data_IF_137529249028
#
_entry.id   IF_137529249028
#
_cell.length_a   1.000
_cell.length_b   1.000
_cell.length_c   1.000
_cell.angle_alpha   90.00
_cell.angle_beta   90.00
_cell.angle_gamma   90.00
#
_symmetry.space_group_name_H-M   'P 1'
#
loop_
_entity.id
_entity.type
_entity.pdbx_description
1 polymer ?
#
# COMPACT_ATOMS: atom_id res chain seq x y z
N UNK A 1 5.61 4.54 20.48
CA UNK A 1 4.49 4.85 19.42
C UNK A 1 5.49 5.82 17.97
N UNK A 2 6.02 4.64 17.45
CA UNK A 2 6.67 5.58 16.06
C UNK A 2 6.15 6.12 15.40
N UNK A 3 4.66 7.08 15.01
CA UNK A 3 3.88 7.61 14.45
C UNK A 3 4.04 8.68 14.52
N UNK A 4 4.48 9.57 14.26
CA UNK A 4 4.28 10.82 13.51
C UNK A 4 4.55 11.27 12.19
N UNK A 5 4.14 10.96 11.08
CA UNK A 5 4.70 10.99 9.73
C UNK A 5 4.61 12.53 9.10
N UNK A 6 4.49 13.83 10.02
CA UNK A 6 4.11 14.86 9.87
C UNK A 6 2.66 15.56 9.61
N UNK A 7 1.95 14.47 9.05
CA UNK A 7 0.72 14.82 8.71
C UNK A 7 -0.33 15.34 9.13
N UNK A 8 -1.22 16.43 9.03
CA UNK A 8 -1.98 16.98 9.82
C UNK A 8 -3.99 16.50 9.50
N UNK A 9 -3.31 14.96 8.77
CA UNK A 9 -4.54 14.48 8.53
C UNK A 9 -4.82 12.92 8.67
N UNK A 10 -5.48 13.12 9.86
CA UNK A 10 -5.91 12.26 10.38
C UNK A 10 -7.10 11.38 9.34
N UNK A 11 -7.91 9.98 9.56
CA UNK A 11 -8.84 9.81 9.38
C UNK A 11 -9.99 10.14 10.70
N UNK A 12 -10.93 10.99 10.52
CA UNK A 12 -11.92 11.06 11.48
C UNK A 12 -12.20 9.49 11.00
N UNK A 13 -13.06 9.32 12.98
CA UNK A 13 -13.78 7.61 12.92
C UNK A 13 -14.58 7.84 11.73
N UNK A 14 -15.22 6.67 11.45
CA UNK A 14 -16.04 6.22 10.11
C UNK A 14 -17.08 6.12 10.37
N UNK A 15 -18.19 6.71 10.09
CA UNK A 15 -19.36 7.00 10.15
C UNK A 15 -19.81 7.89 11.05
N UNK A 16 -18.96 9.10 11.58
CA UNK A 16 -19.65 9.69 12.48
C UNK A 16 -19.52 11.02 12.30
N UNK A 17 -20.14 12.10 12.65
CA UNK A 17 -20.22 13.78 12.04
C UNK A 17 -18.95 13.84 13.08
N UNK A 18 -18.00 14.72 12.39
CA UNK A 18 -17.17 15.56 12.93
C UNK A 18 -17.76 16.73 13.77
N UNK A 19 -17.77 15.77 15.09
CA UNK A 19 -18.25 17.11 16.12
C UNK A 19 -17.32 17.65 16.51
N UNK A 20 -16.98 18.08 18.41
CA UNK A 20 -16.12 18.57 18.65
C UNK A 20 -14.66 18.45 18.75
N UNK A 21 -14.04 18.18 17.56
CA UNK A 21 -13.06 17.64 17.42
C UNK A 21 -11.66 18.65 16.92
N UNK A 22 -10.98 18.75 17.98
CA UNK A 22 -9.89 20.15 18.01
C UNK A 22 -8.52 19.70 16.92
N UNK A 23 -8.35 17.85 16.92
CA UNK A 23 -7.74 17.76 16.00
C UNK A 23 -8.12 15.98 15.22
N UNK A 24 -7.86 15.83 14.27
CA UNK A 24 -8.67 14.85 13.57
C UNK A 24 -8.67 13.39 14.26
N UNK A 25 -8.81 13.04 15.56
CA UNK A 25 -8.83 11.98 16.14
C UNK A 25 -10.65 11.62 16.92
N UNK A 26 -10.78 10.68 17.37
CA UNK A 26 -11.91 10.55 18.02
C UNK A 26 -12.41 11.73 18.85
N UNK A 27 -13.47 12.03 18.85
CA UNK A 27 -14.24 13.14 19.11
C UNK A 27 -14.67 12.44 21.18
N UNK A 28 -14.47 13.20 22.17
CA UNK A 28 -14.89 12.92 23.29
C UNK A 28 -16.47 12.45 23.46
N UNK A 29 -17.74 12.95 22.42
CA UNK A 29 -18.63 12.15 22.37
C UNK A 29 -18.92 10.86 21.68
N UNK A 30 -17.49 10.02 21.34
CA UNK A 30 -17.44 8.66 20.82
C UNK A 30 -16.73 7.62 21.98
N UNK A 31 -16.54 8.16 23.07
CA UNK A 31 -16.10 7.18 24.03
C UNK A 31 -17.13 6.67 25.12
N UNK A 32 -17.05 5.39 25.11
CA UNK A 32 -18.19 4.60 25.74
C UNK A 32 -19.51 4.11 24.73
N UNK A 33 -19.16 4.26 23.51
CA UNK A 33 -20.13 3.69 22.76
C UNK A 33 -20.16 2.24 22.51
N UNK A 34 -21.06 1.50 21.81
CA UNK A 34 -21.17 -0.15 21.49
C UNK A 34 -20.55 -0.30 20.64
N UNK A 35 -20.69 0.58 19.55
CA UNK A 35 -19.61 0.04 18.73
C UNK A 35 -18.61 1.41 18.50
N UNK A 36 -16.81 0.68 19.25
CA UNK A 36 -16.39 1.84 18.46
C UNK A 36 -16.07 1.77 17.20
N UNK A 37 -16.05 3.27 16.63
CA UNK A 37 -15.51 3.59 15.73
C UNK A 37 -14.12 3.85 15.86
N UNK A 38 -13.08 3.58 15.41
CA UNK A 38 -11.65 3.71 15.79
C UNK A 38 -11.20 4.80 15.12
N UNK A 39 -10.47 5.94 15.02
CA UNK A 39 -10.07 6.77 14.14
C UNK A 39 -8.90 5.94 13.67
N UNK A 40 -8.34 6.40 12.49
CA UNK A 40 -7.01 5.90 11.96
C UNK A 40 -6.02 6.79 12.50
N UNK A 41 -4.58 6.03 13.51
CA UNK A 41 -3.79 6.66 13.75
C UNK A 41 -2.88 6.88 12.86
N UNK A 42 -1.66 7.63 12.88
CA UNK A 42 -0.34 7.05 11.44
C UNK A 42 0.13 5.89 11.10
N UNK A 43 -0.63 5.40 10.10
CA UNK A 43 -0.24 3.99 9.54
C UNK A 43 0.07 3.97 8.57
N UNK A 44 0.71 2.67 8.01
CA UNK A 44 1.40 2.11 6.61
C UNK A 44 0.18 2.53 5.68
N UNK A 45 -0.97 1.96 6.64
CA UNK A 45 -2.48 2.05 5.76
C UNK A 45 -2.76 3.21 5.15
N UNK A 46 -2.22 4.76 5.88
CA UNK A 46 -2.51 5.69 5.42
C UNK A 46 -1.43 6.84 5.22
N UNK A 47 -0.61 6.28 4.35
CA UNK A 47 0.77 6.72 4.22
C UNK A 47 0.81 7.38 2.84
N UNK A 48 -0.04 8.73 2.40
CA UNK A 48 -0.37 9.17 1.33
C UNK A 48 -0.02 10.18 0.71
N UNK A 49 1.75 9.91 -0.13
CA UNK A 49 2.35 11.03 -1.20
C UNK A 49 1.93 11.40 -1.55
N UNK A 50 1.19 10.50 -3.12
CA UNK A 50 1.08 11.25 -4.10
C UNK A 50 0.67 12.89 -4.56
N UNK A 51 -0.25 12.84 -3.66
CA UNK A 51 -0.66 14.31 -3.77
C UNK A 51 -0.09 15.69 -3.34
N UNK A 52 1.08 14.97 -2.57
CA UNK A 52 2.20 16.06 -2.02
C UNK A 52 2.78 15.73 -2.93
N UNK A 53 3.28 14.80 -4.07
CA UNK A 53 4.50 15.12 -5.10
C UNK A 53 3.56 15.51 -6.24
N UNK A 54 2.31 15.56 -6.36
CA UNK A 54 1.54 16.30 -7.21
C UNK A 54 2.15 17.87 -7.06
N UNK A 55 1.85 18.41 -6.08
CA UNK A 55 1.70 19.88 -5.50
C UNK A 55 3.25 20.16 -5.71
N UNK A 56 3.83 19.01 -5.19
CA UNK A 56 5.29 19.88 -5.51
C UNK A 56 5.72 20.36 -7.26
N UNK A 57 5.71 18.87 -8.18
CA UNK A 57 5.66 19.08 -9.48
C UNK A 57 4.74 20.19 -10.13
N UNK A 58 3.35 20.62 -9.33
CA UNK A 58 2.57 22.10 -10.29
C UNK A 58 3.44 23.39 -9.95
N UNK A 59 3.77 23.27 -8.32
CA UNK A 59 4.34 24.55 -7.77
C UNK A 59 5.75 24.81 -7.93
N UNK A 60 6.21 23.48 -7.52
CA UNK A 60 7.68 23.49 -7.07
C UNK A 60 8.02 24.08 -5.73
N UNK A 61 7.11 23.90 -4.95
CA UNK A 61 7.45 23.96 -3.58
C UNK A 61 8.30 22.90 -2.59
N UNK A 62 9.45 23.45 -2.15
CA UNK A 62 10.39 22.33 -1.84
C UNK A 62 9.97 21.63 0.00
N UNK A 63 8.73 22.45 0.26
CA UNK A 63 8.73 22.02 1.82
C UNK A 63 7.88 20.24 1.47
N UNK A 64 6.80 20.67 0.35
CA UNK A 64 5.90 19.48 -0.04
C UNK A 64 6.99 18.38 -0.71
N UNK A 65 7.99 18.76 -0.85
CA UNK A 65 9.15 17.25 -1.88
C UNK A 65 9.74 16.71 -0.64
N UNK A 66 10.33 17.98 0.31
CA UNK A 66 10.85 17.57 1.39
C UNK A 66 9.87 15.97 2.46
N UNK A 67 8.88 16.65 2.32
CA UNK A 67 7.41 15.71 2.71
C UNK A 67 7.37 14.45 2.45
N UNK A 68 7.44 14.31 0.79
CA UNK A 68 7.41 13.14 -0.12
C UNK A 68 8.70 12.07 0.58
N UNK A 69 9.39 12.84 0.64
CA UNK A 69 10.85 12.05 1.40
C UNK A 69 11.01 11.62 2.18
N UNK A 70 10.44 12.44 3.51
CA UNK A 70 10.32 12.19 4.77
C UNK A 70 8.99 10.87 5.08
N UNK A 71 7.96 10.66 4.45
CA UNK A 71 7.17 9.78 4.26
C UNK A 71 7.85 8.49 3.71
N UNK A 72 8.72 8.75 3.06
CA UNK A 72 9.15 7.61 2.25
C UNK A 72 10.62 6.91 3.33
N UNK A 73 11.26 8.07 4.04
CA UNK A 73 12.09 7.87 5.46
C UNK A 73 11.57 6.97 6.22
N UNK A 74 9.85 7.32 6.25
CA UNK A 74 9.23 6.60 7.35
C UNK A 74 9.21 5.26 6.94
N UNK A 75 8.66 4.85 5.62
CA UNK A 75 8.65 3.40 5.61
C UNK A 75 9.66 2.79 5.64
N UNK A 76 11.39 3.28 5.68
CA UNK A 76 12.43 2.31 5.87
C UNK A 76 12.66 2.42 7.00
N UNK A 77 12.41 3.34 8.29
CA UNK A 77 12.56 3.30 9.43
C UNK A 77 11.48 2.14 9.94
N UNK A 78 10.14 2.27 9.72
CA UNK A 78 9.20 1.47 10.36
C UNK A 78 9.55 -0.28 9.93
N UNK A 79 10.11 -0.13 8.63
CA UNK A 79 10.39 -1.47 8.77
C UNK A 79 11.73 -2.10 8.86
N UNK A 80 12.80 -1.34 9.30
CA UNK A 80 14.38 -1.67 9.97
C UNK A 80 13.94 -2.22 11.08
N UNK A 81 14.01 -3.73 11.25
CA UNK A 81 14.03 -4.28 12.79
C UNK A 81 15.16 -4.11 13.24
N UNK A 82 16.18 -3.56 13.13
CA UNK A 82 17.48 -3.22 13.75
C UNK A 82 17.19 -1.42 14.58
N UNK A 83 16.04 -0.73 14.05
CA UNK A 83 15.67 0.61 14.69
C UNK A 83 14.70 0.12 15.87
N UNK A 84 13.76 -1.01 16.11
CA UNK A 84 13.24 -1.25 17.14
C UNK A 84 13.85 -1.86 18.25
N UNK A 85 12.92 -1.75 19.33
CA UNK A 85 13.22 -2.17 20.82
C UNK A 85 13.99 -3.92 20.50
N UNK A 86 13.34 -4.83 19.62
CA UNK A 86 13.21 -6.34 19.61
C UNK A 86 14.49 -6.09 18.86
N UNK A 87 15.32 -4.98 18.37
CA UNK A 87 16.40 -5.06 17.48
C UNK A 87 17.95 -5.59 18.07
N UNK A 88 18.01 -5.74 19.49
CA UNK A 88 18.62 -6.02 20.14
C UNK A 88 18.67 -7.66 20.32
N UNK A 89 17.69 -8.39 19.99
CA UNK A 89 17.98 -9.63 19.37
C UNK A 89 17.60 -10.56 18.20
N UNK A 90 16.82 -9.46 17.23
CA UNK A 90 16.64 -9.35 15.99
C UNK A 90 17.23 -8.66 15.00
N UNK A 91 17.82 -8.71 13.51
CA UNK A 91 17.32 -7.81 13.14
C UNK A 91 16.58 -7.84 11.16
N UNK A 92 15.97 -9.18 11.53
CA UNK A 92 14.67 -9.03 10.45
C UNK A 92 13.84 -7.85 10.62
N UNK A 93 13.55 -7.66 8.77
CA UNK A 93 12.00 -6.44 9.30
C UNK A 93 10.92 -6.59 10.25
N UNK A 94 10.41 -5.88 10.40
CA UNK A 94 9.15 -5.80 10.92
C UNK A 94 7.77 -6.22 10.62
N UNK A 95 8.07 -5.80 9.15
CA UNK A 95 6.80 -6.31 8.37
C UNK A 95 5.49 -4.98 8.78
N UNK A 96 6.09 -3.82 9.63
CA UNK A 96 5.16 -2.94 9.73
C UNK A 96 4.90 -2.18 8.41
N UNK A 97 5.94 -1.69 7.44
CA UNK A 97 5.26 -1.74 6.27
C UNK A 97 4.80 -1.89 5.07
N UNK A 98 4.31 -3.52 5.32
CA UNK A 98 3.81 -4.15 4.90
C UNK A 98 2.39 -5.30 5.19
N UNK A 99 1.90 -4.68 6.12
CA UNK A 99 0.89 -5.28 7.09
C UNK A 99 -0.55 -4.68 6.43
N UNK A 100 -1.52 -5.16 6.54
CA UNK A 100 -2.56 -4.45 6.12
C UNK A 100 -3.60 -5.33 7.26
N UNK A 101 -4.42 -4.16 8.06
CA UNK A 101 -4.98 -4.41 9.20
C UNK A 101 -4.69 -5.26 10.51
N UNK A 102 -3.84 -6.24 10.31
CA UNK A 102 -2.82 -6.85 11.51
C UNK A 102 -1.28 -7.52 10.79
N UNK A 103 -0.67 -7.38 11.67
CA UNK A 103 0.97 -8.16 11.17
C UNK A 103 0.90 -9.38 11.12
N UNK A 104 -0.63 -9.75 11.23
CA UNK A 104 -0.03 -11.50 10.45
C UNK A 104 -0.11 -11.38 9.01
N UNK A 105 -1.28 -10.51 8.63
CA UNK A 105 -1.51 -10.36 7.10
C UNK A 105 -0.77 -9.16 6.35
N UNK A 106 0.75 -10.06 5.45
CA UNK A 106 1.99 -9.46 5.05
C UNK A 106 1.27 -9.33 3.51
N UNK A 107 0.36 -9.69 2.65
CA UNK A 107 -0.45 -9.71 1.29
C UNK A 107 -0.51 -8.74 0.95
N UNK A 108 -1.48 -8.56 -0.72
CA UNK A 108 -1.53 -6.99 -1.27
C UNK A 108 -2.76 -6.79 -0.17
N UNK A 109 -2.54 -5.43 0.19
CA UNK A 109 -3.50 -4.60 0.27
C UNK A 109 -2.72 -3.24 0.96
N UNK A 110 -3.60 -2.51 1.15
CA UNK A 110 -3.43 -0.52 0.73
C UNK A 110 -1.80 -0.53 1.72
N UNK A 111 -1.81 -1.01 3.17
CA UNK A 111 -0.99 -1.16 3.82
C UNK A 111 0.49 -1.33 2.93
N UNK A 112 1.09 -2.05 2.22
CA UNK A 112 1.64 -2.50 1.47
C UNK A 112 1.78 -1.55 0.06
N UNK A 113 0.91 -1.20 -0.25
CA UNK A 113 0.66 -0.71 -1.40
C UNK A 113 0.90 1.11 -1.60
N UNK A 114 0.44 2.01 0.07
CA UNK A 114 1.15 3.18 -0.17
C UNK A 114 2.53 2.90 0.66
N UNK A 115 3.04 2.50 0.88
CA UNK A 115 4.61 2.27 1.21
C UNK A 115 5.23 2.08 -0.12
N UNK A 116 4.70 0.96 -0.88
CA UNK A 116 5.43 1.28 -2.32
C UNK A 116 5.26 2.46 -2.69
N UNK A 117 4.26 2.86 -2.98
CA UNK A 117 4.02 4.55 -3.71
C UNK A 117 4.77 5.27 -3.22
N UNK A 118 5.28 5.87 -1.84
CA UNK A 118 5.87 6.32 -0.90
C UNK A 118 7.00 6.51 -1.68
N UNK A 119 7.52 5.05 -1.66
CA UNK A 119 8.89 4.96 -1.77
C UNK A 119 9.31 5.62 -3.55
N UNK A 120 8.67 4.86 -4.30
CA UNK A 120 8.59 5.56 -5.87
C UNK A 120 7.93 7.02 -5.63
N UNK A 121 7.39 7.79 -5.07
CA UNK A 121 7.56 9.12 -5.29
C UNK A 121 8.61 9.44 -4.63
N UNK A 122 9.30 9.32 -3.23
CA UNK A 122 10.52 9.83 -3.28
C UNK A 122 11.16 9.61 -3.99
N UNK A 123 11.94 8.41 -4.69
CA UNK A 123 12.53 8.24 -6.04
C UNK A 123 12.43 9.19 -6.87
N UNK A 124 10.99 9.36 -7.33
CA UNK A 124 10.73 10.59 -8.20
C UNK A 124 10.86 11.59 -7.86
N UNK A 125 11.26 12.46 -6.46
CA UNK A 125 11.67 13.57 -6.13
C UNK A 125 13.62 13.22 -5.99
N UNK A 126 14.01 12.79 -5.35
CA UNK A 126 15.52 12.90 -5.37
C UNK A 126 16.33 11.76 -6.25
N UNK A 127 15.74 11.23 -6.99
CA UNK A 127 16.29 10.06 -7.90
C UNK A 127 17.16 9.09 -6.49
N UNK A 128 17.27 8.79 -5.44
CA UNK A 128 17.77 7.94 -5.12
C UNK A 128 17.36 6.25 -5.28
N UNK A 129 17.91 5.46 -5.55
CA UNK A 129 17.70 4.52 -5.64
C UNK A 129 17.42 3.28 -5.04
N UNK A 130 18.00 3.82 -3.91
CA UNK A 130 17.47 3.10 -2.34
C UNK A 130 15.93 2.96 -1.81
N UNK A 131 14.83 3.71 -2.75
CA UNK A 131 13.96 3.79 -2.19
C UNK A 131 13.31 2.49 -3.29
N UNK A 132 13.79 2.79 -4.65
CA UNK A 132 13.16 1.64 -5.38
C UNK A 132 13.67 0.30 -4.68
N UNK A 133 14.55 -0.03 -4.75
CA UNK A 133 15.41 -1.23 -4.14
C UNK A 133 14.50 -1.77 -3.04
N UNK A 134 13.90 -0.80 -1.93
CA UNK A 134 13.28 -1.36 -1.02
C UNK A 134 11.56 -1.60 -1.64
N UNK A 135 11.17 -0.67 -2.41
CA UNK A 135 9.96 -1.29 -3.19
C UNK A 135 9.55 -2.43 -3.63
N UNK A 136 11.21 -3.00 -3.98
CA UNK A 136 10.87 -3.94 -5.09
C UNK A 136 11.05 -4.88 -3.86
N UNK A 137 11.81 -4.94 -3.05
CA UNK A 137 11.63 -5.92 -1.73
C UNK A 137 10.07 -5.81 -0.90
N UNK A 138 9.78 -5.35 -0.83
CA UNK A 138 8.52 -4.92 -0.50
C UNK A 138 7.43 -5.59 -1.35
N UNK A 139 7.32 -5.72 -2.84
CA UNK A 139 6.91 -6.05 -3.53
C UNK A 139 6.82 -7.34 -3.51
N UNK A 140 7.48 -8.01 -3.37
CA UNK A 140 8.16 -9.53 -3.84
C UNK A 140 7.80 -10.31 -2.14
N UNK A 141 7.71 -9.33 -1.11
CA UNK A 141 7.50 -9.79 0.09
C UNK A 141 5.90 -10.13 0.28
N UNK A 142 5.27 -8.98 -0.56
CA UNK A 142 3.29 -9.32 -0.88
C UNK A 142 2.77 -9.38 -1.60
N UNK A 143 3.31 -10.14 -2.57
CA UNK A 143 2.33 -10.60 -4.08
C UNK A 143 3.77 -11.49 -4.41
N UNK A 144 2.74 -12.37 -5.26
CA UNK A 144 3.35 -13.74 -6.22
C UNK A 144 2.77 -13.49 -7.33
N UNK A 145 3.45 -13.86 -8.84
CA UNK A 145 2.56 -14.55 -9.59
C UNK A 145 2.14 -15.82 -9.54
N UNK A 146 2.56 -16.74 -8.55
CA UNK A 146 2.15 -17.87 -8.08
C UNK A 146 1.24 -17.87 -7.16
N UNK A 147 0.99 -17.15 -6.59
CA UNK A 147 -0.03 -17.24 -5.29
C UNK A 147 -1.54 -17.90 -5.44
N UNK A 148 -1.75 -18.41 -4.46
CA UNK A 148 -3.19 -19.42 -4.73
C UNK A 148 -4.00 -18.55 -4.36
N UNK A 149 -5.12 -18.10 -5.16
CA UNK A 149 -5.76 -16.66 -4.87
C UNK A 149 -7.17 -17.85 -4.46
N UNK A 150 -7.30 -19.31 -4.77
CA UNK A 150 -8.52 -19.91 -3.93
C UNK A 150 -8.72 -19.60 -2.96
N UNK A 151 -7.69 -19.85 -1.60
CA UNK A 151 -7.64 -19.60 -0.35
C UNK A 151 -7.93 -18.14 0.35
N UNK A 152 -7.09 -16.86 -0.84
CA UNK A 152 -7.04 -15.91 0.03
C UNK A 152 -8.74 -15.16 0.70
N UNK A 153 -9.75 -15.15 0.11
CA UNK A 153 -10.83 -14.61 0.61
C UNK A 153 -10.85 -13.63 0.19
N UNK A 154 -10.68 -12.70 -1.17
CA UNK A 154 -10.36 -11.59 -1.76
C UNK A 154 -11.50 -11.45 -1.99
N UNK A 155 -12.99 -11.89 -2.17
CA UNK A 155 -14.20 -11.48 -1.86
C UNK A 155 -14.61 -10.53 -0.88
N UNK A 156 -13.90 -11.17 0.51
CA UNK A 156 -14.26 -10.54 2.10
C UNK A 156 -14.05 -9.40 1.63
N UNK A 157 -14.84 -8.39 1.42
CA UNK A 157 -15.25 -6.75 1.15
C UNK A 157 -14.70 -6.25 2.19
N UNK A 158 -14.70 -6.33 3.62
CA UNK A 158 -14.39 -5.57 4.57
C UNK A 158 -13.09 -5.90 4.82
N UNK A 159 -12.90 -7.21 4.40
CA UNK A 159 -10.92 -7.63 5.00
C UNK A 159 -10.20 -6.91 4.08
N UNK A 160 -11.27 -7.67 2.59
CA UNK A 160 -9.92 -7.85 1.29
C UNK A 160 -9.93 -6.63 0.42
N UNK A 161 -11.40 -5.90 0.17
CA UNK A 161 -11.41 -4.95 -0.97
C UNK A 161 -9.85 -4.10 -1.08
N UNK A 162 -9.29 -3.51 -0.52
CA UNK A 162 -7.86 -2.73 -0.72
C UNK A 162 -6.99 -3.86 -1.73
N UNK A 163 -6.83 -5.05 -1.78
CA UNK A 163 -6.05 -5.50 -2.66
C UNK A 163 -5.97 -4.54 -3.88
N UNK A 164 -6.66 -4.37 -4.49
CA UNK A 164 -7.38 -3.80 -5.71
C UNK A 164 -6.23 -2.10 -5.84
N UNK A 165 -6.23 -1.72 -4.56
CA UNK A 165 -5.59 -0.36 -4.47
C UNK A 165 -3.75 -0.73 -4.83
N UNK A 166 -4.21 -2.22 -4.21
CA UNK A 166 -2.28 -2.34 -4.28
C UNK A 166 -2.06 -2.88 -5.46
N UNK A 167 -2.74 -3.26 -6.08
CA UNK A 167 -2.55 -3.57 -7.85
C UNK A 167 -2.24 -2.26 -8.40
N UNK A 168 -2.95 -0.92 -8.32
CA UNK A 168 -2.75 -0.08 -8.51
C UNK A 168 -1.27 0.38 -8.35
N UNK A 169 -0.91 0.00 -7.14
CA UNK A 169 0.38 0.40 -6.71
C UNK A 169 1.25 -0.27 -7.84
N UNK A 170 1.43 -1.69 -7.99
CA UNK A 170 2.23 -1.89 -8.61
C UNK A 170 2.61 -1.73 -10.47
N UNK A 171 0.91 -1.42 -11.16
CA UNK A 171 0.81 -0.65 -12.21
C UNK A 171 1.76 0.62 -12.14
N UNK A 172 1.92 1.33 -10.86
CA UNK A 172 2.77 2.97 -10.73
C UNK A 172 4.12 2.45 -10.85
N UNK A 173 4.68 1.38 -9.97
CA UNK A 173 6.17 1.13 -9.91
C UNK A 173 6.47 0.43 -11.19
N UNK A 174 5.31 -0.16 -11.83
CA UNK A 174 5.84 -0.90 -13.49
C UNK A 174 6.30 0.55 -14.05
N UNK A 175 5.42 1.47 -14.29
CA UNK A 175 5.40 2.51 -15.11
C UNK A 175 6.46 3.65 -14.67
N UNK A 176 7.12 3.81 -13.72
CA UNK A 176 7.79 4.35 -12.84
C UNK A 176 9.26 3.95 -13.36
N UNK A 177 9.35 2.08 -12.73
CA UNK A 177 10.83 2.08 -13.98
C UNK A 177 10.82 1.51 -15.23
N UNK A 178 9.95 2.08 -15.78
CA UNK A 178 10.16 1.65 -17.30
C UNK A 178 11.58 2.20 -18.10
N UNK A 179 12.20 1.55 -18.65
CA UNK A 179 13.67 1.88 -19.26
C UNK A 179 14.48 1.67 -18.13
N UNK A 180 14.32 1.10 -17.03
CA UNK A 180 15.28 0.97 -15.61
C UNK A 180 16.16 -0.26 -16.17
N UNK A 181 17.24 -0.73 -16.32
CA UNK A 181 17.18 -2.36 -16.58
C UNK A 181 17.91 -2.94 -15.85
N UNK A 182 18.11 -1.99 -14.16
CA UNK A 182 18.37 -2.72 -12.90
C UNK A 182 16.97 -3.30 -12.60
N UNK A 183 15.92 -2.75 -12.98
CA UNK A 183 14.52 -2.96 -12.19
C UNK A 183 13.47 -4.15 -13.42
N UNK A 184 14.13 -4.52 -14.21
CA UNK A 184 13.98 -5.02 -15.14
C UNK A 184 13.07 -6.59 -14.44
N UNK A 185 13.22 -7.16 -13.61
CA UNK A 185 13.08 -8.23 -13.26
C UNK A 185 12.10 -7.89 -12.10
N UNK A 186 12.06 -6.77 -11.08
CA UNK A 186 11.42 -6.56 -10.43
C UNK A 186 10.27 -5.84 -11.28
N UNK A 187 9.72 -5.40 -12.47
CA UNK A 187 8.79 -4.89 -12.92
C UNK A 187 8.24 -6.04 -14.06
N UNK A 188 8.86 -7.29 -14.44
CA UNK A 188 8.59 -8.63 -14.79
C UNK A 188 7.91 -9.24 -13.47
N UNK A 189 8.24 -9.00 -12.72
CA UNK A 189 8.01 -9.61 -11.32
C UNK A 189 6.07 -9.37 -10.97
N UNK A 190 6.12 -7.68 -10.81
CA UNK A 190 5.17 -6.92 -10.64
C UNK A 190 3.97 -7.23 -11.61
N UNK A 191 4.75 -7.19 -13.45
CA UNK A 191 3.55 -7.38 -14.32
C UNK A 191 2.86 -9.04 -14.22
N UNK A 192 3.83 -9.86 -13.73
CA UNK A 192 3.05 -11.09 -14.00
C UNK A 192 2.13 -11.30 -12.73
N UNK A 193 2.66 -10.92 -11.74
CA UNK A 193 1.49 -10.79 -10.50
C UNK A 193 -0.01 -9.89 -10.92
N UNK A 194 0.18 -8.82 -10.99
CA UNK A 194 -0.72 -8.09 -11.62
C UNK A 194 -1.89 -8.78 -12.50
N UNK A 195 -1.36 -9.37 -13.87
CA UNK A 195 -1.79 -10.22 -14.90
C UNK A 195 -2.79 -10.93 -14.00
N UNK A 196 -1.49 -11.95 -13.52
CA UNK A 196 -2.56 -12.85 -12.05
C UNK A 196 -3.84 -13.13 -12.05
N UNK A 197 -3.68 -11.92 -10.94
CA UNK A 197 -4.85 -10.96 -9.85
C UNK A 197 -5.86 -11.16 -11.22
N UNK A 198 -5.67 -9.92 -12.18
CA UNK A 198 -6.66 -9.60 -13.25
C UNK A 198 -7.16 -10.68 -13.49
N UNK A 199 -6.80 -11.53 -13.81
CA UNK A 199 -6.87 -13.30 -13.91
C UNK A 199 -8.25 -13.82 -13.17
N UNK A 200 -8.26 -14.18 -12.21
CA UNK A 200 -8.66 -14.08 -11.13
C UNK A 200 -10.03 -13.41 -11.14
N UNK A 201 -9.89 -11.93 -11.05
CA UNK A 201 -10.78 -10.93 -11.23
C UNK A 201 -11.54 -11.17 -12.05
N UNK A 202 -11.46 -11.04 -13.19
CA UNK A 202 -12.16 -11.43 -14.80
C UNK A 202 -13.31 -12.31 -14.21
N UNK A 203 -12.74 -13.71 -13.66
CA UNK A 203 -13.78 -15.04 -13.59
C UNK A 203 -14.85 -14.70 -12.01
N UNK A 204 -14.31 -13.52 -11.14
CA UNK A 204 -14.52 -14.11 -9.92
C UNK A 204 -15.14 -12.43 -9.09
N UNK A 205 -14.68 -11.21 -10.03
CA UNK A 205 -15.32 -9.93 -9.38
C UNK A 205 -16.69 -9.45 -9.70
N UNK A 206 -16.52 -8.45 -9.11
CA UNK A 206 -18.25 -8.49 -8.87
C UNK A 206 -18.54 -7.00 -8.01
N UNK A 207 -19.46 -5.97 -8.44
CA UNK A 207 -20.06 -5.35 -7.36
C UNK A 207 -20.33 -5.19 -6.29
N UNK A 208 -19.47 -4.41 -5.34
CA UNK A 208 -19.61 -4.68 -3.92
C UNK A 208 -21.07 -4.84 -2.97
N UNK A 209 -21.92 -3.72 -3.68
CA UNK A 209 -23.60 -3.68 -2.82
C UNK A 209 -24.38 -4.92 -3.92
N UNK A 210 -23.83 -5.29 -4.37
CA UNK A 210 -24.87 -6.69 -5.32
C UNK A 210 -24.54 -7.54 -3.97
N UNK A 211 -24.05 -7.86 -2.60
CA UNK A 211 -24.28 -8.43 -1.30
C UNK A 211 -24.00 -7.19 -0.78
N UNK A 212 -25.08 -6.26 -0.18
CA UNK A 212 -25.18 -5.18 0.61
C UNK A 212 -24.66 -5.81 1.95
N UNK A 213 -25.37 -6.67 2.46
CA UNK A 213 -25.64 -7.31 3.68
C UNK A 213 -23.99 -7.87 4.11
N UNK A 214 -22.93 -7.96 3.40
CA UNK A 214 -21.90 -8.21 3.74
C UNK A 214 -21.44 -7.54 4.12
N UNK A 215 -21.97 -6.10 4.17
CA UNK A 215 -21.06 -4.68 4.30
C UNK A 215 -21.78 -3.69 6.02
N UNK A 216 -20.83 -3.42 6.39
CA UNK A 216 -20.89 -3.01 7.80
C UNK A 216 -21.70 -1.54 7.73
N UNK A 217 -21.55 -0.95 6.31
CA UNK A 217 -21.99 0.44 6.05
C UNK A 217 -22.44 0.45 4.05
N UNK A 218 -23.28 -0.01 3.64
CA UNK A 218 -23.36 -0.38 2.30
C UNK A 218 -23.78 1.20 1.46
N UNK A 219 -22.96 1.69 1.64
CA UNK A 219 -23.17 3.63 1.34
C UNK A 219 -22.63 3.43 -0.19
N UNK A 220 -23.03 4.74 -0.83
CA UNK A 220 -22.39 4.88 -1.97
C UNK A 220 -20.62 5.02 -1.86
N UNK A 221 -20.09 5.36 -0.95
CA UNK A 221 -18.48 4.91 -0.87
C UNK A 221 -18.24 3.71 -1.45
N UNK A 222 -18.74 2.35 -1.34
CA UNK A 222 -18.59 0.95 -1.68
C UNK A 222 -19.02 1.41 -3.44
N UNK A 223 -20.16 2.04 -3.88
CA UNK A 223 -19.92 2.34 -5.40
C UNK A 223 -19.17 3.15 -5.89
N UNK A 224 -18.55 4.12 -5.26
CA UNK A 224 -16.96 4.79 -5.79
C UNK A 224 -15.94 3.74 -5.83
N UNK A 225 -16.18 2.74 -4.71
CA UNK A 225 -14.87 1.74 -4.75
C UNK A 225 -14.98 0.97 -5.88
N UNK A 226 -15.79 0.47 -6.40
CA UNK A 226 -16.09 -0.28 -7.40
C UNK A 226 -15.14 -0.01 -8.19
N UNK A 227 -15.21 1.53 -8.68
CA UNK A 227 -14.55 1.97 -10.00
C UNK A 227 -13.19 1.49 -10.06
N UNK A 228 -12.57 1.10 -8.90
CA UNK A 228 -11.14 0.51 -8.96
C UNK A 228 -10.97 -0.87 -9.49
N UNK A 229 -12.12 -1.68 -9.36
CA UNK A 229 -11.93 -2.56 -9.87
C UNK A 229 -11.75 -3.01 -11.32
N UNK A 230 -12.42 -1.70 -11.81
CA UNK A 230 -12.96 -1.33 -13.37
C UNK A 230 -11.35 -0.92 -13.98
N UNK A 231 -10.45 0.13 -13.37
CA UNK A 231 -9.46 0.62 -13.61
C UNK A 231 -8.30 -0.36 -13.43
N UNK A 232 -7.76 -1.22 -13.12
CA UNK A 232 -6.95 -2.28 -12.28
C UNK A 232 -7.35 -3.41 -13.72
N UNK A 233 -8.62 -3.60 -14.33
CA UNK A 233 -8.38 -4.59 -15.14
C UNK A 233 -8.51 -3.72 -16.66
N UNK A 234 -8.47 -2.54 -16.66
CA UNK A 234 -8.14 -1.39 -18.19
C UNK A 234 -6.15 -1.47 -17.90
N UNK A 235 -5.59 -1.38 -16.28
CA UNK A 235 -4.70 -1.35 -16.64
C UNK A 235 -3.75 -2.63 -16.48
N UNK A 236 -4.46 -3.88 -16.07
CA UNK A 236 -4.03 -4.98 -16.73
C UNK A 236 -4.03 -5.42 -18.46
N UNK A 237 -5.16 -4.92 -18.99
CA UNK A 237 -5.01 -4.76 -20.74
C UNK A 237 -4.09 -4.57 -20.77
N UNK A 238 -3.57 -2.88 -20.68
CA UNK A 238 -2.76 -2.03 -21.08
C UNK A 238 -1.36 -2.66 -20.83
N UNK A 239 -1.16 -3.91 -20.05
CA UNK A 239 0.03 -4.72 -19.78
C UNK A 239 -0.12 -5.97 -20.69
N UNK A 240 -1.22 -6.33 -20.74
CA UNK A 240 -1.17 -7.86 -21.67
C UNK A 240 -0.79 -7.69 -22.59
N UNK A 241 0.05 -8.91 -23.20
CA UNK A 241 0.54 -9.16 -24.86
C UNK A 241 -0.62 -9.78 -25.53
N UNK A 242 -1.16 -10.36 -25.34
CA UNK A 242 -2.25 -11.51 -25.73
C UNK A 242 -3.37 -11.21 -26.00
N UNK A 243 -3.77 -10.77 -26.93
CA UNK A 243 -4.72 -10.17 -27.90
C UNK A 243 -5.79 -10.43 -27.06
N UNK A 244 -6.24 -11.86 -27.29
CA UNK A 244 -7.58 -12.22 -27.04
C UNK A 244 -7.81 -12.14 -25.17
N UNK A 245 -6.63 -12.10 -24.80
CA UNK A 245 -7.00 -11.98 -23.16
C UNK A 245 -6.78 -10.48 -23.04
N UNK A 246 -6.00 -9.70 -23.75
CA UNK A 246 -6.56 -7.70 -23.61
C UNK A 246 -8.25 -7.67 -24.01
N UNK A 247 -8.58 -8.19 -24.84
CA UNK A 247 -9.67 -7.94 -25.40
C UNK A 247 -10.76 -8.65 -24.15
N UNK A 248 -10.68 -9.21 -23.61
CA UNK A 248 -12.04 -10.39 -22.33
C UNK A 248 -11.52 -9.23 -21.06
N UNK A 249 -10.29 -8.67 -20.53
CA UNK A 249 -9.92 -7.96 -19.72
C UNK A 249 -10.64 -6.72 -20.03
N UNK A 250 -10.52 -5.98 -21.07
CA UNK A 250 -10.90 -4.90 -21.70
C UNK A 250 -12.98 -4.93 -21.18
N UNK A 251 -13.36 -5.65 -21.66
CA UNK A 251 -14.82 -6.21 -21.78
C UNK A 251 -15.27 -6.32 -20.37
N UNK A 252 -14.76 -6.82 -19.39
CA UNK A 252 -15.09 -7.14 -18.11
C UNK A 252 -14.85 -5.86 -17.15
N UNK A 253 -13.44 -4.81 -18.06
CA UNK A 253 -13.49 -3.65 -16.74
C UNK A 253 -14.31 -2.50 -16.72
N UNK A 254 -14.77 -2.41 -18.53
CA UNK A 254 -15.86 -1.38 -18.66
C UNK A 254 -17.36 -1.81 -18.31
N UNK A 255 -17.55 -3.48 -18.24
CA UNK A 255 -18.33 -3.53 -17.24
C UNK A 255 -19.01 -3.65 -16.24
N UNK A 256 -17.90 -3.29 -15.19
CA UNK A 256 -17.59 -3.17 -14.19
C UNK A 256 -17.79 -1.98 -13.80
N UNK A 257 -16.65 -0.70 -14.56
CA UNK A 257 -16.70 0.62 -14.59
C UNK A 257 -18.14 0.94 -14.56
N UNK A 258 -19.41 0.55 -16.09
CA UNK A 258 -20.33 1.11 -16.13
C UNK A 258 -21.28 0.67 -15.01
N UNK A 259 -21.28 -0.42 -14.35
CA UNK A 259 -21.88 -0.94 -13.23
C UNK A 259 -21.95 0.24 -12.08
N UNK A 260 -20.44 0.23 -11.62
CA UNK A 260 -19.94 1.46 -10.43
C UNK A 260 -20.47 2.88 -10.60
N UNK A 261 -20.11 3.11 -12.00
CA UNK A 261 -20.35 4.35 -12.27
C UNK A 261 -22.37 4.68 -11.70
N UNK A 262 -22.98 3.52 -12.72
CA UNK A 262 -24.15 3.50 -12.74
C UNK A 262 -24.83 3.62 -11.51
N UNK A 263 -24.54 2.94 -10.32
CA UNK A 263 -24.73 2.82 -9.13
C UNK A 263 -24.42 3.96 -8.10
N UNK A 264 -23.01 4.40 -8.15
CA UNK A 264 -22.64 5.32 -7.56
C UNK A 264 -23.81 6.63 -7.90
N UNK A 265 -23.97 6.83 -9.43
CA UNK A 265 -25.18 8.28 -10.07
C UNK A 265 -26.52 7.91 -9.36
N UNK A 266 -27.22 6.87 -8.99
CA UNK A 266 -28.17 6.20 -8.39
C UNK A 266 -28.42 7.01 -6.59
N UNK A 267 -26.98 6.84 -6.26
CA UNK A 267 -27.17 7.75 -4.72
C UNK A 267 -27.53 9.11 -4.92
N UNK A 268 -28.57 10.21 -4.01
CA UNK A 268 -28.35 11.37 -3.54
C UNK A 268 -27.31 11.90 -2.95
N UNK A 269 -26.67 11.35 -2.31
CA UNK A 269 -25.14 11.39 -1.18
C UNK A 269 -24.16 11.06 -2.43
N UNK A 270 -23.85 11.17 -3.55
CA UNK A 270 -22.73 10.81 -4.66
C UNK A 270 -21.94 11.67 -4.38
N UNK A 271 -22.30 13.27 -3.93
CA UNK A 271 -21.47 14.24 -4.01
C UNK A 271 -20.85 14.33 -2.61
N UNK A 272 -20.99 13.67 -1.39
CA UNK A 272 -20.16 13.77 -0.34
C UNK A 272 -18.55 13.42 -0.67
N UNK A 273 -17.84 13.77 0.28
CA UNK A 273 -16.10 13.93 0.26
C UNK A 273 -16.20 12.76 -0.11
N UNK A 274 -15.76 11.79 0.49
CA UNK A 274 -15.26 10.55 -0.08
C UNK A 274 -15.74 9.99 -0.95
N UNK A 275 -16.82 9.61 -1.56
CA UNK A 275 -17.03 9.27 -2.55
C UNK A 275 -16.42 10.19 -4.12
N UNK A 276 -16.40 11.42 -3.89
CA UNK A 276 -15.76 12.12 -4.87
C UNK A 276 -14.10 11.94 -4.75
N UNK A 277 -13.60 11.76 -3.74
CA UNK A 277 -12.33 11.66 -3.63
C UNK A 277 -11.97 10.85 -4.18
N UNK A 278 -12.51 9.68 -4.06
CA UNK A 278 -12.45 8.12 -4.61
C UNK A 278 -12.70 8.57 -6.62
N UNK A 279 -13.92 8.96 -6.93
CA UNK A 279 -13.80 9.56 -8.08
C UNK A 279 -12.58 10.37 -8.84
N UNK A 280 -12.24 11.40 -8.11
CA UNK A 280 -10.80 12.25 -8.20
C UNK A 280 -9.57 11.26 -8.56
N UNK A 281 -9.52 10.07 -7.73
CA UNK A 281 -8.19 9.27 -7.80
C UNK A 281 -8.82 8.48 -9.12
N UNK A 282 -9.52 8.05 -9.15
CA UNK A 282 -10.01 6.92 -10.63
C UNK A 282 -10.07 7.68 -11.77
N UNK A 283 -10.98 8.34 -11.99
CA UNK A 283 -11.52 9.11 -13.38
C UNK A 283 -10.15 9.64 -13.73
N UNK A 284 -8.63 9.72 -13.82
CA UNK A 284 -7.62 10.52 -14.11
C UNK A 284 -6.78 9.20 -15.08
N UNK A 285 -7.02 7.46 -14.38
CA UNK A 285 -6.53 6.49 -14.50
C UNK A 285 -7.03 6.05 -15.33
N UNK A 286 -8.47 5.86 -15.14
CA UNK A 286 -9.60 5.98 -16.12
C UNK A 286 -8.95 6.05 -17.66
N UNK A 287 -9.16 7.43 -17.54
CA UNK A 287 -8.75 7.94 -18.80
C UNK A 287 -7.58 7.68 -19.40
N UNK A 288 -6.60 7.77 -18.63
CA UNK A 288 -5.65 7.15 -19.36
C UNK A 288 -5.03 6.32 -20.24
N UNK A 289 -5.71 5.18 -19.27
CA UNK A 289 -5.30 3.62 -19.31
C UNK A 289 -6.23 3.25 -20.05
N UNK A 290 -7.75 3.28 -20.66
CA UNK A 290 -8.43 3.09 -21.48
C UNK A 290 -7.71 2.97 -22.63
N UNK A 291 -7.53 4.45 -23.17
CA UNK A 291 -6.97 4.38 -24.65
C UNK A 291 -5.65 3.64 -24.78
N UNK A 292 -5.01 3.77 -23.60
CA UNK A 292 -3.70 2.82 -23.73
C UNK A 292 -3.86 1.82 -23.78
N UNK A 293 -4.68 0.54 -23.22
CA UNK A 293 -4.79 -0.69 -23.70
C UNK A 293 -5.96 -0.80 -24.84
N UNK A 294 -6.13 -0.37 -25.92
CA UNK A 294 -6.37 0.05 -27.26
C UNK A 294 -5.54 -0.10 -28.21
N UNK A 295 -4.35 0.52 -28.16
CA UNK A 295 -3.38 0.62 -28.77
C UNK A 295 -2.12 -0.75 -29.21
N UNK A 296 -2.27 -1.02 -30.05
CA UNK A 296 -1.85 -2.74 -30.48
C UNK A 296 -0.27 -2.31 -30.37
N UNK A 297 0.07 -0.76 -29.77
CA UNK A 297 1.83 -1.05 -30.48
C UNK A 297 2.84 -0.60 -28.70
N UNK A 298 1.62 -0.03 -28.12
CA UNK A 298 2.45 0.97 -27.03
C UNK A 298 2.61 -0.38 -26.05
N UNK A 299 2.67 -1.72 -25.85
CA UNK A 299 2.81 -2.36 -24.68
C UNK A 299 4.04 -1.67 -23.96
N UNK A 300 4.12 -1.70 -22.42
CA UNK A 300 5.24 -1.69 -21.69
C UNK A 300 6.20 -2.68 -22.05
N UNK A 301 7.42 -2.42 -22.26
CA UNK A 301 8.36 -3.31 -22.57
C UNK A 301 8.44 -4.77 -22.47
N UNK A 302 8.74 -5.48 -23.74
CA UNK A 302 8.33 -6.57 -24.12
C UNK A 302 8.81 -7.82 -22.69
N UNK A 303 8.02 -8.72 -22.12
CA UNK A 303 8.44 -9.60 -20.96
C UNK A 303 9.53 -9.75 -21.06
N UNK A 304 10.20 -10.21 -20.50
CA UNK A 304 11.48 -11.16 -20.43
C UNK A 304 10.85 -12.68 -20.44
N UNK A 305 11.61 -13.66 -20.54
CA UNK A 305 11.26 -15.08 -20.78
C UNK A 305 10.14 -15.33 -19.37
N UNK A 306 9.44 -16.38 -19.19
CA UNK A 306 8.99 -16.36 -17.78
C UNK A 306 9.97 -17.08 -16.71
N UNK A 307 10.56 -15.99 -15.83
CA UNK A 307 11.75 -16.39 -14.81
C UNK A 307 11.22 -17.57 -14.24
N UNK A 308 11.67 -18.60 -13.67
CA UNK A 308 11.38 -19.23 -12.62
C UNK A 308 11.44 -18.41 -11.17
N UNK A 309 10.37 -18.05 -10.82
CA UNK A 309 9.93 -16.92 -9.71
C UNK A 309 9.37 -18.08 -8.45
N UNK A 310 10.87 -18.84 -7.95
CA UNK A 310 10.97 -19.39 -7.35
C UNK A 310 9.72 -19.15 -5.99
N UNK A 311 8.89 -19.76 -5.15
CA UNK A 311 8.18 -19.28 -4.52
C UNK A 311 8.48 -18.64 -2.94
N UNK A 312 8.97 -17.18 -2.75
CA UNK A 312 9.52 -17.15 -2.03
C UNK A 312 8.98 -17.22 -0.40
N UNK A 313 9.58 -17.43 0.66
CA UNK A 313 9.59 -18.17 1.54
C UNK A 313 8.56 -17.60 2.20
N UNK A 314 7.46 -17.59 3.13
CA UNK A 314 6.59 -17.13 4.01
C UNK A 314 7.03 -15.88 4.58
N UNK A 315 7.13 -14.75 4.17
CA UNK A 315 7.79 -13.82 5.28
C UNK A 315 7.15 -13.29 6.33
N UNK A 316 7.62 -13.45 8.18
CA UNK A 316 7.59 -13.86 9.09
C UNK A 316 7.99 -12.24 10.08
N UNK A 317 7.56 -11.58 10.37
CA UNK A 317 7.07 -10.39 11.08
C UNK A 317 8.57 -10.15 12.31
N UNK A 318 9.14 -9.82 12.23
CA UNK A 318 10.43 -9.80 13.75
C UNK A 318 9.66 -10.26 15.26
N UNK A 319 8.35 -9.39 15.30
CA UNK A 319 7.86 -9.67 16.54
C UNK A 319 6.96 -11.24 16.42
N UNK A 320 6.45 -11.54 15.51
CA UNK A 320 6.20 -12.80 15.54
C UNK A 320 7.19 -14.00 15.28
N UNK A 321 8.74 -14.16 14.83
CA UNK A 321 9.65 -15.02 14.85
C UNK A 321 9.70 -14.17 16.31
N UNK A 322 10.10 -13.44 16.88
CA UNK A 322 10.96 -13.52 18.69
C UNK A 322 10.14 -14.27 18.99
N UNK A 323 9.05 -13.97 19.15
CA UNK A 323 7.41 -14.45 20.37
C UNK A 323 7.85 -16.37 19.50
N UNK A 324 7.70 -16.60 18.78
CA UNK A 324 7.96 -18.11 18.31
C UNK A 324 9.46 -18.84 19.21
N UNK A 325 10.70 -17.70 18.92
CA UNK A 325 11.95 -17.83 19.27
C UNK A 325 12.31 -18.29 20.87
N UNK A 326 11.46 -17.18 21.54
CA UNK A 326 11.18 -17.38 22.87
C UNK A 326 10.26 -18.77 23.65
N UNK A 327 9.57 -19.41 22.68
CA UNK A 327 9.02 -21.16 22.97
C UNK A 327 10.10 -22.04 23.03
N UNK A 328 11.39 -21.84 21.92
CA UNK A 328 12.39 -22.83 21.92
C UNK A 328 13.96 -22.40 22.90
N UNK A 329 13.95 -23.06 23.93
CA UNK A 329 14.98 -23.33 24.84
C UNK A 329 16.07 -23.04 24.05
N UNK A 330 16.75 -23.49 22.86
CA UNK A 330 17.87 -23.09 21.85
C UNK A 330 18.01 -21.98 21.64
N UNK A 331 17.15 -21.28 21.03
CA UNK A 331 16.81 -20.33 20.50
C UNK A 331 16.73 -19.35 21.60
N UNK A 332 16.38 -19.61 22.98
CA UNK A 332 16.29 -18.34 23.53
C UNK A 332 17.67 -18.25 24.12
N UNK A 333 18.38 -19.16 24.40
CA UNK A 333 19.90 -19.28 24.71
C UNK A 333 20.49 -18.24 23.33
N UNK A 334 20.32 -18.66 22.43
CA UNK A 334 20.97 -17.24 21.80
C UNK A 334 20.58 -16.05 21.51
N UNK A 335 19.54 -15.80 22.15
CA UNK A 335 18.63 -14.86 22.39
C UNK A 335 19.49 -13.66 23.10
N UNK A 336 19.68 -14.59 24.08
CA UNK A 336 20.49 -14.11 25.42
C UNK A 336 21.71 -13.69 25.12
N UNK A 337 22.72 -14.50 24.39
CA UNK A 337 23.51 -14.23 23.42
C UNK A 337 24.06 -13.30 23.31
N UNK A 338 22.77 -13.05 22.57
CA UNK A 338 22.39 -11.48 21.33
C UNK A 338 22.57 -9.80 22.27
N UNK A 339 21.46 -10.53 23.16
CA UNK A 339 21.51 -9.39 24.23
C UNK A 339 22.56 -8.89 24.89
N UNK A 340 23.42 -9.86 25.16
CA UNK A 340 25.11 -9.52 25.63
C UNK A 340 26.02 -8.60 24.59
N UNK A 341 25.98 -8.15 23.25
CA UNK A 341 26.69 -7.54 22.55
C UNK A 341 25.90 -6.39 22.20
N UNK A 342 26.90 -5.06 22.90
CA UNK A 342 27.03 -3.48 23.32
C UNK A 342 26.38 -2.85 21.54
N UNK A 343 26.84 -3.80 20.50
CA UNK A 343 26.05 -2.83 19.37
C UNK A 343 25.03 -2.63 19.02
N UNK A 344 24.19 -3.60 19.54
CA UNK A 344 22.60 -3.28 19.37
C UNK A 344 22.35 -2.11 20.09
N UNK A 345 22.22 -2.53 21.34
CA UNK A 345 22.03 -1.50 22.28
C UNK A 345 22.56 -0.09 21.92
N UNK A 346 23.98 0.37 21.62
CA UNK A 346 24.64 1.45 21.31
C UNK A 346 23.88 1.88 19.89
N UNK A 347 22.96 1.37 18.81
CA UNK A 347 22.47 1.44 17.89
C UNK A 347 21.44 2.18 18.51
N UNK A 348 20.49 1.44 19.00
CA UNK A 348 19.07 1.58 19.58
C UNK A 348 19.23 3.12 20.29
N UNK A 349 20.49 3.12 21.11
CA UNK A 349 20.54 4.86 22.06
C UNK A 349 20.74 5.46 20.65
N UNK A 350 21.39 5.13 19.81
CA UNK A 350 22.04 6.35 18.62
C UNK A 350 20.94 6.72 17.62
N UNK A 351 19.61 5.60 17.70
CA UNK A 351 18.67 5.98 17.08
C UNK A 351 17.37 6.34 17.90
N UNK A 352 17.59 6.34 18.85
CA UNK A 352 16.78 6.54 20.18
C UNK A 352 15.92 8.18 19.84
N UNK A 353 14.48 8.52 19.89
CA UNK A 353 13.59 9.60 19.66
C UNK A 353 14.79 10.88 20.07
N UNK A 354 15.26 10.25 21.17
CA UNK A 354 16.23 11.32 22.27
C UNK A 354 17.15 11.87 21.28
N UNK A 355 17.88 10.89 21.37
CA UNK A 355 19.14 10.85 19.70
C UNK A 355 19.11 11.64 18.65
N UNK A 356 17.84 11.69 18.43
CA UNK A 356 17.27 12.41 17.39
C UNK A 356 16.61 13.20 17.57
N UNK A 357 16.32 13.99 18.53
CA UNK A 357 16.21 14.96 18.96
C UNK A 357 16.97 15.87 19.59
N UNK A 358 18.12 15.71 20.19
CA UNK A 358 19.62 15.89 20.53
C UNK A 358 19.82 16.68 18.82
N UNK A 359 20.29 15.80 17.78
CA UNK A 359 20.84 15.92 16.68
C UNK A 359 20.34 17.03 15.73
N UNK A 360 18.44 17.29 16.54
CA UNK A 360 17.84 18.38 15.97
C UNK A 360 18.32 19.44 16.71
N UNK A 361 18.42 19.82 17.93
CA UNK A 361 18.59 20.84 18.23
C UNK A 361 20.14 21.42 18.15
N UNK A 362 21.03 20.32 17.85
CA UNK A 362 22.70 20.59 17.81
C UNK A 362 23.13 20.69 15.89
N UNK A 363 21.74 20.64 14.77
CA UNK A 363 22.17 21.38 14.18
C UNK A 363 22.13 22.77 13.98
N UNK A 364 23.13 23.13 13.21
CA UNK A 364 22.87 24.86 13.32
C UNK A 364 22.06 25.04 12.27
N UNK A 365 21.23 25.74 12.83
CA UNK A 365 20.26 26.13 11.18
C UNK A 365 20.53 27.06 10.37
N UNK A 366 20.03 27.12 9.69
CA UNK A 366 20.21 28.19 8.50
C UNK A 366 20.50 29.49 8.66
#
# INVERSE_FOLDING_TARGET
KAAYNGGLFWHTAHYHDAARCSHRSYSRAMSGKSLPAPGGGPANEHNYSSGLLLYYRLSGNRQAAEAVISLADWVLAMDDGRQHLLGCVSSVPTGLATCTRCLHHQGPGRGAGNSIVSLVNAWLVCGLTNYLDQAAELLRRTISPEDDLSEDQLLDAEEHWSYTVYLQALVFFLHATEGLAEYRDAGSYARQSVLHYARWMMAHERPYLDHAEDLEYPTETWAAQDLRKGVVLWMAAALCSEEAERETLQRKGEALLSQAWNSLLSFSTRSCTRPLALVLQQSPLERYFCPLAQQPRRQLSAPPPPADFRPSPVFVPQRILVARQLKSPPQLALMMLRLMRPGPWMQLGRRSWTAERLRHLLRPGP
#
